data_IF_408556565199
#
_entry.id   IF_408556565199
#
_cell.length_a   1.000
_cell.length_b   1.000
_cell.length_c   1.000
_cell.angle_alpha   90.00
_cell.angle_beta   90.00
_cell.angle_gamma   90.00
#
_symmetry.space_group_name_H-M   'P 1'
#
loop_
_entity.id
_entity.type
_entity.pdbx_description
1 polymer ?
#
# COMPACT_ATOMS: atom_id res chain seq x y z
N UNK A 1 -17.17 17.51 -125.90
CA UNK A 1 -16.41 18.52 -124.88
C UNK A 1 -17.65 18.41 -123.88
N UNK A 2 -17.33 18.35 -122.33
CA UNK A 2 -16.08 18.00 -121.81
C UNK A 2 -16.71 17.87 -120.55
N UNK A 3 -16.77 16.01 -120.50
CA UNK A 3 -16.71 15.36 -119.21
C UNK A 3 -16.29 15.34 -118.36
N UNK A 4 -14.54 15.76 -118.41
CA UNK A 4 -13.67 15.81 -117.76
C UNK A 4 -13.24 16.82 -116.73
N UNK A 5 -13.82 18.11 -116.88
CA UNK A 5 -13.91 19.38 -115.76
C UNK A 5 -14.82 18.97 -114.73
N UNK A 6 -15.53 18.52 -114.93
CA UNK A 6 -16.76 18.03 -113.84
C UNK A 6 -16.61 17.29 -112.17
N UNK A 7 -15.66 16.29 -113.54
CA UNK A 7 -15.46 15.00 -112.17
C UNK A 7 -14.00 15.72 -111.23
N UNK A 8 -13.18 16.41 -111.91
CA UNK A 8 -12.45 17.08 -111.22
C UNK A 8 -12.51 17.95 -110.03
N UNK A 9 -13.49 18.82 -111.11
CA UNK A 9 -14.23 19.98 -109.60
C UNK A 9 -15.24 19.27 -108.57
N UNK A 10 -15.76 18.01 -108.63
CA UNK A 10 -16.06 17.18 -107.70
C UNK A 10 -15.74 16.76 -106.83
N UNK A 11 -14.61 16.24 -107.10
CA UNK A 11 -13.38 15.37 -106.25
C UNK A 11 -12.81 16.47 -105.43
N UNK A 12 -12.25 17.69 -105.77
CA UNK A 12 -12.09 18.90 -105.15
C UNK A 12 -12.88 19.51 -104.03
N UNK A 13 -13.95 19.29 -104.08
CA UNK A 13 -15.56 19.72 -103.72
C UNK A 13 -15.63 18.74 -102.32
N UNK A 14 -15.15 17.20 -102.55
CA UNK A 14 -15.33 16.38 -101.69
C UNK A 14 -14.16 16.42 -100.87
N UNK A 15 -13.17 16.61 -101.60
CA UNK A 15 -11.63 16.64 -100.39
C UNK A 15 -11.87 17.80 -99.82
N UNK A 16 -11.79 19.21 -100.13
CA UNK A 16 -12.50 20.35 -99.01
C UNK A 16 -13.37 20.16 -97.98
N UNK A 17 -14.59 19.35 -98.37
CA UNK A 17 -15.23 19.23 -97.45
C UNK A 17 -14.75 18.14 -96.46
N UNK A 18 -14.21 17.22 -96.45
CA UNK A 18 -12.98 15.82 -95.84
C UNK A 18 -12.64 16.83 -95.03
N UNK A 19 -11.65 17.55 -95.32
CA UNK A 19 -10.58 18.60 -95.07
C UNK A 19 -10.92 19.25 -94.04
N UNK A 20 -12.07 19.89 -93.98
CA UNK A 20 -13.07 20.69 -93.09
C UNK A 20 -14.13 20.08 -92.55
N UNK A 21 -14.23 18.93 -92.26
CA UNK A 21 -15.17 18.01 -91.20
C UNK A 21 -14.07 17.43 -90.47
N UNK A 22 -12.69 17.24 -91.16
CA UNK A 22 -11.45 17.01 -90.09
C UNK A 22 -10.93 17.84 -89.50
N UNK A 23 -11.13 19.03 -89.61
CA UNK A 23 -10.25 20.26 -88.87
C UNK A 23 -11.55 20.86 -88.04
N UNK A 24 -12.77 20.68 -88.26
CA UNK A 24 -13.84 20.43 -86.89
C UNK A 24 -13.73 19.65 -85.80
N UNK A 25 -13.37 18.27 -86.36
CA UNK A 25 -13.57 17.12 -85.34
C UNK A 25 -11.92 17.64 -84.63
N UNK A 26 -10.76 17.91 -85.00
CA UNK A 26 -10.13 18.61 -84.44
C UNK A 26 -9.99 19.80 -83.67
N UNK A 27 -10.44 20.34 -84.10
CA UNK A 27 -10.92 21.73 -83.22
C UNK A 27 -12.37 21.42 -81.98
N UNK A 28 -12.93 20.30 -82.04
CA UNK A 28 -13.63 19.65 -81.48
C UNK A 28 -12.68 19.12 -79.88
N UNK A 29 -12.06 17.94 -80.75
CA UNK A 29 -11.26 17.56 -79.68
C UNK A 29 -10.13 18.42 -78.90
N UNK A 30 -9.63 19.32 -79.04
CA UNK A 30 -8.62 20.24 -79.07
C UNK A 30 -9.31 21.23 -77.96
N UNK A 31 -10.90 21.49 -77.99
CA UNK A 31 -11.79 22.43 -77.42
C UNK A 31 -11.76 21.48 -75.92
N UNK A 32 -12.15 20.15 -76.00
CA UNK A 32 -12.60 19.43 -75.07
C UNK A 32 -11.33 18.50 -73.84
N UNK A 33 -9.81 18.70 -74.92
CA UNK A 33 -8.74 18.27 -74.14
C UNK A 33 -8.54 19.65 -73.29
N UNK A 34 -8.75 20.88 -73.65
CA UNK A 34 -8.43 22.25 -72.93
C UNK A 34 -9.52 21.85 -71.78
N UNK A 35 -10.80 22.26 -72.40
CA UNK A 35 -11.49 21.98 -71.09
C UNK A 35 -11.33 20.99 -69.44
N UNK A 36 -10.65 19.99 -70.39
CA UNK A 36 -10.69 18.58 -69.29
C UNK A 36 -9.17 19.42 -68.74
N UNK A 37 -8.25 19.45 -69.05
CA UNK A 37 -7.28 20.05 -68.58
C UNK A 37 -7.34 21.51 -67.27
N UNK A 38 -7.97 22.03 -67.56
CA UNK A 38 -8.63 23.01 -66.70
C UNK A 38 -9.34 22.97 -65.52
N UNK A 39 -10.17 21.61 -65.72
CA UNK A 39 -10.27 20.63 -64.29
C UNK A 39 -9.24 20.10 -63.65
N UNK A 40 -8.68 19.06 -64.53
CA UNK A 40 -7.87 18.66 -63.59
C UNK A 40 -6.74 19.28 -63.15
N UNK A 41 -6.22 21.08 -63.62
CA UNK A 41 -5.58 21.94 -62.90
C UNK A 41 -6.57 22.52 -61.74
N UNK A 42 -7.83 22.94 -61.55
CA UNK A 42 -8.71 23.21 -60.60
C UNK A 42 -8.74 21.85 -59.42
N UNK A 43 -8.77 20.68 -59.69
CA UNK A 43 -8.67 19.76 -58.68
C UNK A 43 -7.49 19.71 -57.90
N UNK A 44 -6.10 19.51 -58.55
CA UNK A 44 -4.76 19.86 -58.58
C UNK A 44 -4.43 21.08 -57.45
N UNK A 45 -5.21 22.49 -57.87
CA UNK A 45 -5.31 23.42 -56.92
C UNK A 45 -6.77 23.15 -55.37
N UNK A 46 -6.68 22.29 -55.28
CA UNK A 46 -7.84 21.63 -54.05
C UNK A 46 -7.40 21.09 -53.67
N UNK A 47 -6.46 19.67 -53.74
CA UNK A 47 -5.95 18.85 -53.33
C UNK A 47 -4.80 19.30 -52.81
N UNK A 48 -3.85 20.17 -52.90
CA UNK A 48 -2.29 20.86 -52.75
C UNK A 48 -3.04 22.04 -51.72
N UNK A 49 -4.02 22.63 -51.66
CA UNK A 49 -4.72 23.37 -50.33
C UNK A 49 -5.17 22.34 -49.42
N UNK A 50 -5.36 21.40 -49.63
CA UNK A 50 -6.35 20.13 -48.36
C UNK A 50 -5.01 19.49 -47.02
N UNK A 51 -3.66 19.17 -49.02
CA UNK A 51 -2.49 18.94 -48.34
C UNK A 51 -1.59 19.57 -47.57
N UNK A 52 -1.81 20.96 -47.46
CA UNK A 52 -1.19 21.90 -46.37
C UNK A 52 -2.20 22.00 -45.40
N UNK A 53 -3.72 22.33 -45.92
CA UNK A 53 -4.22 22.13 -44.36
C UNK A 53 -4.01 20.68 -43.32
N UNK A 54 -4.03 19.40 -44.02
CA UNK A 54 -3.66 18.55 -43.18
C UNK A 54 -2.46 18.89 -42.86
N UNK A 55 -1.08 18.98 -42.95
CA UNK A 55 0.00 19.21 -42.57
C UNK A 55 0.20 20.10 -41.68
N UNK A 56 -0.56 21.40 -41.50
CA UNK A 56 -0.67 22.37 -40.51
C UNK A 56 -1.59 21.29 -39.29
N UNK A 57 -2.58 20.79 -39.64
CA UNK A 57 -2.90 20.23 -38.52
C UNK A 57 -2.39 18.89 -37.82
N UNK A 58 -1.24 18.21 -38.99
CA UNK A 58 -0.58 17.73 -37.43
C UNK A 58 0.90 18.07 -37.08
N UNK A 59 1.11 19.38 -37.32
CA UNK A 59 1.94 19.98 -36.71
C UNK A 59 1.46 20.26 -35.61
N UNK A 60 0.24 20.62 -35.24
CA UNK A 60 -0.76 21.42 -34.33
C UNK A 60 -0.39 20.25 -33.27
N UNK A 61 -1.21 18.70 -33.65
CA UNK A 61 -1.19 17.72 -33.28
C UNK A 61 0.02 17.05 -32.40
N UNK A 62 1.04 17.42 -33.03
CA UNK A 62 2.34 17.13 -32.58
C UNK A 62 2.90 18.13 -31.19
N UNK A 63 2.71 19.46 -31.47
CA UNK A 63 3.11 20.30 -30.55
C UNK A 63 2.04 20.05 -29.34
N UNK A 64 0.54 19.50 -29.55
CA UNK A 64 -0.35 19.11 -28.32
C UNK A 64 -0.18 17.95 -27.61
N UNK A 65 0.96 16.99 -28.05
CA UNK A 65 1.10 16.00 -27.69
C UNK A 65 2.36 16.45 -27.30
N UNK A 66 3.27 16.95 -27.60
CA UNK A 66 4.36 17.34 -26.66
C UNK A 66 4.27 18.11 -25.39
N UNK A 67 3.46 19.09 -24.99
CA UNK A 67 2.73 19.40 -24.41
C UNK A 67 2.50 18.60 -22.99
N UNK A 68 0.93 18.10 -23.73
CA UNK A 68 0.71 16.48 -23.15
C UNK A 68 1.65 15.68 -22.82
N UNK A 69 2.64 15.57 -22.97
CA UNK A 69 3.83 14.49 -22.47
C UNK A 69 4.74 15.24 -21.59
N UNK A 70 5.09 16.04 -21.70
CA UNK A 70 5.40 17.15 -20.54
C UNK A 70 4.76 17.31 -19.55
N UNK A 71 3.24 17.34 -19.25
CA UNK A 71 2.37 17.32 -18.32
C UNK A 71 2.47 15.82 -17.71
N UNK A 72 2.36 14.83 -18.38
CA UNK A 72 2.20 13.91 -17.93
C UNK A 72 3.23 13.57 -16.90
N UNK A 73 4.89 13.59 -17.75
CA UNK A 73 6.06 13.88 -16.68
C UNK A 73 6.21 14.17 -15.44
N UNK A 74 5.48 15.51 -15.73
CA UNK A 74 5.41 16.47 -14.32
C UNK A 74 4.73 15.68 -13.51
N UNK A 75 3.78 15.00 -13.64
CA UNK A 75 2.29 13.98 -12.91
C UNK A 75 3.00 13.21 -12.45
N UNK A 76 3.82 12.13 -13.53
CA UNK A 76 4.87 11.02 -13.07
C UNK A 76 5.92 11.18 -11.96
N UNK A 77 6.57 12.64 -11.92
CA UNK A 77 7.91 12.44 -11.15
C UNK A 77 6.99 13.16 -9.56
N UNK A 78 5.83 13.84 -9.62
CA UNK A 78 4.91 14.36 -8.69
C UNK A 78 4.23 13.08 -7.71
N UNK A 79 3.99 12.00 -8.57
CA UNK A 79 4.00 10.75 -7.85
C UNK A 79 4.95 9.64 -7.15
N UNK A 80 5.88 9.92 -8.12
CA UNK A 80 7.32 9.77 -7.31
C UNK A 80 7.70 10.16 -6.14
N UNK A 81 7.84 11.14 -5.93
CA UNK A 81 8.44 11.91 -4.72
C UNK A 81 6.85 12.13 -3.24
N UNK A 82 6.02 11.81 -3.88
CA UNK A 82 4.73 11.57 -2.49
C UNK A 82 4.92 9.79 -2.78
N UNK A 83 5.25 9.04 -2.96
CA UNK A 83 5.81 7.75 -2.48
C UNK A 83 6.46 7.74 -1.96
N UNK A 84 7.44 8.21 -2.31
CA UNK A 84 8.49 8.49 -1.16
C UNK A 84 8.31 9.16 -0.21
N UNK A 85 7.42 10.09 -0.02
CA UNK A 85 6.82 10.67 1.43
C UNK A 85 6.59 10.10 2.19
N UNK A 86 5.37 9.42 1.34
CA UNK A 86 4.64 8.32 2.81
C UNK A 86 5.08 6.93 2.64
N UNK A 87 5.65 6.25 1.66
CA UNK A 87 6.55 5.59 2.66
C UNK A 87 7.81 5.82 3.52
N UNK A 88 8.07 7.27 3.83
CA UNK A 88 9.25 7.64 4.88
C UNK A 88 8.09 7.93 6.03
N UNK A 89 6.83 8.39 5.87
CA UNK A 89 5.90 8.53 7.20
C UNK A 89 5.28 7.26 7.41
N UNK A 90 5.20 6.38 6.98
CA UNK A 90 4.49 5.27 7.01
C UNK A 90 6.29 4.66 8.36
N UNK A 91 6.97 4.63 8.02
CA UNK A 91 8.36 3.95 8.24
C UNK A 91 8.49 4.76 9.58
N UNK A 92 8.41 6.67 9.66
CA UNK A 92 8.27 6.93 10.57
C UNK A 92 7.34 6.61 11.92
N UNK A 93 5.80 6.47 11.29
CA UNK A 93 4.67 6.14 12.15
C UNK A 93 4.89 4.79 13.25
N UNK A 94 5.24 3.91 12.22
CA UNK A 94 5.44 2.08 12.48
C UNK A 94 6.74 2.46 13.47
N UNK A 95 7.75 3.04 13.69
CA UNK A 95 9.02 3.57 14.77
C UNK A 95 8.19 4.39 16.16
N UNK A 96 7.53 5.05 15.63
CA UNK A 96 6.60 5.75 16.51
C UNK A 96 5.65 4.57 17.31
N UNK A 97 5.33 3.74 17.12
CA UNK A 97 4.54 2.82 17.57
C UNK A 97 4.82 1.50 17.96
N UNK A 98 5.97 1.63 17.61
CA UNK A 98 7.09 0.48 18.40
C UNK A 98 7.95 1.06 19.56
N UNK A 99 7.68 1.94 19.39
CA UNK A 99 8.71 2.46 20.80
C UNK A 99 7.55 2.32 21.85
N UNK A 100 6.50 3.10 21.20
CA UNK A 100 5.49 3.39 22.48
C UNK A 100 5.16 2.06 23.14
N UNK A 101 5.05 1.05 22.38
CA UNK A 101 4.70 -0.55 22.84
C UNK A 101 5.75 -0.65 23.92
N UNK A 102 6.96 -0.70 23.27
CA UNK A 102 8.24 -1.37 23.90
C UNK A 102 8.09 -0.27 25.46
N UNK A 103 7.53 0.69 25.39
CA UNK A 103 7.72 1.74 26.90
C UNK A 103 6.94 1.30 27.41
N UNK A 104 5.78 0.67 26.94
CA UNK A 104 4.72 0.25 27.66
C UNK A 104 4.71 -1.29 28.78
N UNK A 105 5.41 -2.43 27.93
CA UNK A 105 6.00 -3.70 27.96
C UNK A 105 7.12 -3.35 28.77
N UNK A 106 7.99 -2.41 28.76
CA UNK A 106 8.96 -2.24 29.61
C UNK A 106 9.09 -1.45 30.79
N UNK A 107 7.64 -0.67 31.18
CA UNK A 107 6.93 -0.30 32.41
C UNK A 107 6.37 -1.28 33.04
N UNK A 108 5.82 -2.10 32.22
CA UNK A 108 4.77 -3.17 32.74
C UNK A 108 5.56 -4.61 33.59
N UNK A 109 6.89 -4.39 32.71
CA UNK A 109 7.91 -5.67 32.79
C UNK A 109 8.36 -5.11 34.77
N UNK A 110 8.88 -3.64 34.50
CA UNK A 110 8.95 -3.10 35.50
C UNK A 110 8.43 -2.92 37.18
N UNK A 111 7.69 -2.97 37.04
CA UNK A 111 6.44 -3.08 37.78
C UNK A 111 5.75 -4.58 38.02
N UNK A 112 6.13 -5.41 37.46
CA UNK A 112 5.75 -6.72 37.76
C UNK A 112 7.27 -7.07 38.50
N UNK A 113 8.32 -6.97 38.26
CA UNK A 113 9.38 -7.22 38.92
C UNK A 113 9.30 -6.88 40.39
N UNK A 114 9.02 -5.56 40.34
CA UNK A 114 8.68 -4.89 41.85
C UNK A 114 7.46 -5.61 42.23
N UNK A 115 6.61 -6.05 42.12
CA UNK A 115 5.73 -6.95 42.80
C UNK A 115 6.31 -8.31 42.99
N UNK A 116 7.31 -8.80 42.01
CA UNK A 116 7.72 -10.32 42.78
C UNK A 116 8.99 -9.83 44.05
N UNK A 117 9.61 -8.86 44.03
CA UNK A 117 10.46 -8.59 44.92
C UNK A 117 9.80 -8.24 46.40
N UNK A 118 8.63 -7.18 46.14
CA UNK A 118 7.88 -7.33 47.45
C UNK A 118 7.33 -8.85 48.08
N UNK A 119 7.14 -9.14 46.88
CA UNK A 119 5.85 -10.78 47.55
C UNK A 119 7.24 -11.52 47.81
N UNK A 120 8.37 -11.77 47.66
CA UNK A 120 9.37 -12.69 47.91
C UNK A 120 10.28 -11.86 49.32
N UNK A 121 9.60 -10.98 49.78
CA UNK A 121 9.95 -10.04 51.33
C UNK A 121 8.99 -10.56 52.28
N UNK A 122 8.29 -9.27 53.04
CA UNK A 122 7.78 -9.41 54.32
C UNK A 122 6.12 -10.04 54.27
N UNK A 123 5.53 -10.36 52.88
CA UNK A 123 4.38 -10.62 52.91
C UNK A 123 4.40 -12.39 52.69
N UNK A 124 5.54 -12.71 52.09
CA UNK A 124 5.91 -14.40 51.95
C UNK A 124 6.74 -14.55 53.54
N UNK A 125 7.40 -13.59 54.04
CA UNK A 125 7.52 -14.29 55.70
C UNK A 125 6.46 -14.28 56.57
N UNK A 126 5.77 -13.11 56.15
CA UNK A 126 4.42 -12.97 57.51
C UNK A 126 3.41 -14.62 57.24
N UNK A 127 3.17 -15.02 55.65
CA UNK A 127 2.56 -16.03 55.51
C UNK A 127 2.71 -17.14 56.30
N UNK A 128 3.78 -16.86 56.07
CA UNK A 128 4.96 -18.75 56.47
C UNK A 128 4.70 -18.47 58.46
N UNK A 129 4.79 -17.49 58.87
CA UNK A 129 4.65 -16.87 59.99
C UNK A 129 3.47 -16.97 60.46
N UNK A 130 2.04 -16.91 59.85
CA UNK A 130 0.93 -17.27 60.33
C UNK A 130 0.89 -18.54 60.41
N UNK A 131 1.24 -19.71 59.12
CA UNK A 131 0.38 -21.00 58.95
C UNK A 131 1.01 -21.67 60.31
N UNK A 132 2.07 -21.01 60.93
CA UNK A 132 3.02 -21.75 61.78
C UNK A 132 2.38 -21.02 63.31
N UNK A 133 1.87 -20.29 63.30
CA UNK A 133 1.06 -19.84 64.69
C UNK A 133 -0.40 -20.49 64.83
N UNK A 134 -0.60 -20.27 63.41
CA UNK A 134 -2.44 -20.99 63.16
C UNK A 134 -1.63 -22.50 63.80
N UNK A 135 -1.13 -23.16 63.05
CA UNK A 135 -0.45 -24.83 63.44
C UNK A 135 -0.07 -24.48 65.43
N UNK A 136 0.16 -23.75 65.36
CA UNK A 136 1.05 -24.36 66.89
C UNK A 136 -0.52 -23.66 68.14
N UNK A 137 -1.16 -22.80 67.69
CA UNK A 137 -2.59 -22.65 68.31
C UNK A 137 -3.54 -24.25 68.01
N UNK A 138 -3.62 -24.85 67.05
CA UNK A 138 -4.45 -26.14 67.03
C UNK A 138 -3.64 -26.90 67.48
N UNK A 139 -2.60 -27.11 67.44
CA UNK A 139 -1.46 -28.17 68.15
C UNK A 139 -1.87 -28.15 70.05
N UNK A 140 -1.80 -26.51 70.85
CA UNK A 140 -2.52 -26.95 72.09
C UNK A 140 -3.51 -26.68 72.31
N UNK A 141 -4.26 -26.53 71.32
CA UNK A 141 -6.22 -26.52 71.44
C UNK A 141 -6.08 -28.60 71.68
N UNK A 142 -5.64 -29.11 70.67
CA UNK A 142 -5.41 -31.19 71.00
C UNK A 142 -5.26 -31.05 72.24
N UNK A 143 -3.83 -29.97 72.46
CA UNK A 143 -3.01 -30.73 73.98
C UNK A 143 -3.81 -29.88 75.27
N UNK A 144 -4.86 -29.38 75.02
CA UNK A 144 -5.39 -28.71 76.16
C UNK A 144 -6.79 -29.61 76.41
N UNK A 145 -7.20 -30.49 76.02
CA UNK A 145 -7.80 -31.53 75.43
C UNK A 145 -7.50 -32.60 76.99
N UNK A 146 -5.75 -32.64 77.29
CA UNK A 146 -5.61 -33.04 78.52
C UNK A 146 -5.18 -31.79 79.70
N UNK A 147 -4.97 -32.32 80.80
CA UNK A 147 -5.54 -31.32 81.72
C UNK A 147 -4.21 -30.09 81.96
N UNK A 148 -4.92 -28.84 82.11
CA UNK A 148 -4.59 -27.76 82.98
C UNK A 148 -2.77 -27.22 82.86
N UNK A 149 -2.07 -27.44 81.93
CA UNK A 149 -1.16 -26.60 82.00
C UNK A 149 -0.77 -25.59 80.78
N UNK A 150 -1.68 -25.55 79.44
CA UNK A 150 -0.88 -24.99 78.29
C UNK A 150 -2.20 -23.54 78.27
N UNK A 151 -3.03 -22.59 78.78
CA UNK A 151 -3.83 -21.67 78.24
C UNK A 151 -2.36 -20.48 78.29
N UNK A 152 -1.54 -20.63 79.17
CA UNK A 152 -0.15 -19.32 79.10
C UNK A 152 -0.13 -19.47 77.54
N UNK A 153 0.36 -20.81 76.71
CA UNK A 153 1.30 -20.98 75.95
C UNK A 153 0.12 -20.25 74.81
N UNK A 154 -1.26 -20.96 74.73
CA UNK A 154 -2.42 -20.37 73.84
C UNK A 154 -2.60 -18.90 73.87
N UNK A 155 -2.38 -17.92 75.30
CA UNK A 155 -2.58 -16.64 75.04
C UNK A 155 -1.26 -15.65 74.52
N UNK A 156 -0.20 -16.46 75.18
CA UNK A 156 1.04 -16.07 74.08
C UNK A 156 0.96 -16.12 72.37
N UNK A 157 0.58 -16.90 71.52
CA UNK A 157 0.57 -17.21 70.66
C UNK A 157 -0.82 -16.50 69.92
N UNK A 158 -1.81 -16.18 70.76
CA UNK A 158 -2.92 -15.45 70.20
C UNK A 158 -2.39 -14.22 70.64
N UNK A 159 -1.54 -13.83 71.62
CA UNK A 159 -1.42 -12.30 71.15
C UNK A 159 -0.10 -11.88 70.02
N UNK A 160 0.29 -12.83 69.70
CA UNK A 160 1.27 -12.51 68.06
C UNK A 160 0.44 -12.53 66.90
N UNK A 161 -0.80 -13.16 66.96
CA UNK A 161 -1.69 -13.12 65.87
C UNK A 161 -1.69 -11.83 65.19
N UNK A 162 -2.22 -10.62 65.92
CA UNK A 162 -2.12 -9.13 65.19
C UNK A 162 -0.99 -8.75 64.45
N UNK A 163 0.36 -9.01 64.66
CA UNK A 163 1.55 -9.05 63.95
C UNK A 163 1.78 -9.40 62.79
N UNK A 164 1.15 -10.83 62.80
CA UNK A 164 1.19 -11.62 61.53
C UNK A 164 -0.20 -11.44 60.59
N UNK A 165 -0.84 -11.52 61.35
CA UNK A 165 -2.74 -11.01 60.35
C UNK A 165 -2.74 -9.84 59.23
N UNK A 166 -3.20 -10.51 58.32
CA UNK A 166 -3.20 -9.99 56.97
C UNK A 166 -2.31 -9.72 55.75
N UNK A 167 -1.20 -10.58 56.36
CA UNK A 167 -0.19 -11.23 55.03
C UNK A 167 -0.40 -11.82 54.36
N UNK A 168 -1.49 -13.10 54.53
CA UNK A 168 -2.20 -13.44 53.55
C UNK A 168 -3.10 -12.26 52.22
N UNK A 169 -3.95 -11.51 52.85
CA UNK A 169 -4.41 -10.51 51.88
C UNK A 169 -3.76 -9.61 51.44
N UNK A 170 -2.65 -9.27 51.88
CA UNK A 170 -1.24 -8.46 51.51
C UNK A 170 -1.08 -9.34 50.43
N UNK A 171 -0.39 -10.65 50.48
CA UNK A 171 -0.16 -11.54 49.53
C UNK A 171 -1.26 -11.76 48.53
N UNK A 172 -1.89 -11.71 48.27
CA UNK A 172 -3.20 -12.23 47.34
C UNK A 172 -3.44 -11.24 46.83
N UNK A 173 -3.51 -9.98 46.96
CA UNK A 173 -3.36 -8.66 46.45
C UNK A 173 -2.39 -8.17 45.60
N UNK A 174 -1.00 -8.56 46.23
CA UNK A 174 -0.09 -8.30 45.57
C UNK A 174 0.04 -9.21 43.72
N UNK A 175 -0.48 -10.75 44.49
CA UNK A 175 -0.33 -11.88 43.22
C UNK A 175 -1.67 -11.57 42.49
N UNK A 176 -2.77 -11.20 42.83
CA UNK A 176 -3.54 -10.30 41.81
C UNK A 176 -3.47 -9.26 40.60
N UNK A 177 -2.86 -8.49 41.39
CA UNK A 177 -1.95 -7.35 40.54
C UNK A 177 -0.95 -7.84 39.67
N UNK A 178 -0.23 -8.92 39.99
CA UNK A 178 0.62 -9.36 38.85
C UNK A 178 0.61 -9.83 37.89
N UNK A 179 -0.77 -10.43 37.76
CA UNK A 179 -1.38 -11.46 36.53
C UNK A 179 -2.15 -10.10 35.35
N UNK A 180 -2.03 -9.02 36.00
CA UNK A 180 -3.17 -8.21 35.46
C UNK A 180 -1.75 -7.45 34.37
N UNK A 181 -0.73 -7.02 35.10
CA UNK A 181 0.74 -6.67 34.98
C UNK A 181 1.47 -7.49 33.68
N UNK A 182 1.24 -8.68 33.89
CA UNK A 182 1.58 -9.58 32.99
C UNK A 182 1.01 -9.97 31.72
N UNK A 183 -0.51 -10.06 31.88
CA UNK A 183 -1.36 -10.09 30.50
C UNK A 183 -0.80 -9.23 29.50
N UNK A 184 -0.67 -9.49 28.44
CA UNK A 184 -0.43 -8.75 27.27
C UNK A 184 -1.87 -8.56 26.34
N UNK A 185 -2.91 -8.16 26.38
CA UNK A 185 -3.51 -7.68 25.15
C UNK A 185 -2.94 -6.82 24.02
N UNK A 186 -3.50 -8.11 22.63
CA UNK A 186 -2.57 -7.13 21.57
C UNK A 186 -3.26 -6.23 21.29
N UNK A 187 -3.98 -4.95 21.56
CA UNK A 187 -4.38 -4.10 21.03
C UNK A 187 -5.38 -3.46 22.30
N UNK A 188 -5.04 -1.87 22.62
CA UNK A 188 -6.03 -1.13 23.61
C UNK A 188 -7.54 -0.98 22.43
N UNK A 189 -8.26 -1.49 23.19
CA UNK A 189 -9.55 -1.02 22.49
C UNK A 189 -10.05 0.49 22.28
N UNK A 190 -9.15 0.91 22.96
CA UNK A 190 -9.17 2.86 22.88
C UNK A 190 -8.52 3.14 21.94
N UNK A 191 -7.98 2.44 21.19
CA UNK A 191 -7.24 3.17 19.47
C UNK A 191 -8.26 2.90 18.78
N UNK A 192 -8.79 3.21 18.34
CA UNK A 192 -10.42 3.25 17.60
C UNK A 192 -10.83 4.56 17.65
N UNK A 193 -9.54 5.34 16.96
CA UNK A 193 -10.26 7.07 16.45
C UNK A 193 -9.29 6.97 14.96
N UNK A 194 -9.81 6.97 13.82
CA UNK A 194 -11.16 7.77 14.11
C UNK A 194 -12.42 7.03 12.87
N UNK A 195 -13.48 7.56 13.01
CA UNK A 195 -14.66 6.72 11.80
C UNK A 195 -14.20 7.35 11.06
N UNK A 196 -13.88 6.76 9.95
CA UNK A 196 -14.17 6.69 8.18
C UNK A 196 -13.48 5.15 7.74
N UNK A 197 -15.00 4.52 7.52
CA UNK A 197 -14.46 3.31 6.71
C UNK A 197 -14.67 2.15 7.67
N UNK A 198 -15.95 1.50 7.83
CA UNK A 198 -16.01 0.07 8.57
C UNK A 198 -15.77 -0.68 7.25
N UNK A 199 -14.44 -0.80 6.66
CA UNK A 199 -14.04 -1.25 5.80
C UNK A 199 -13.00 -2.49 6.52
N UNK A 200 -13.08 -3.77 6.28
CA UNK A 200 -12.13 -4.29 7.28
C UNK A 200 -11.24 -4.23 6.77
N UNK A 201 -9.72 -4.79 7.81
CA UNK A 201 -8.46 -4.19 7.31
C UNK A 201 -8.38 -5.29 6.61
N UNK A 202 -8.90 -6.24 5.83
CA UNK A 202 -8.30 -7.36 4.50
C UNK A 202 -8.83 -6.66 3.30
N UNK A 203 -9.75 -6.13 3.20
CA UNK A 203 -10.23 -5.39 2.00
C UNK A 203 -9.47 -4.28 1.66
N UNK A 204 -8.79 -3.17 2.98
CA UNK A 204 -8.00 -2.26 2.67
C UNK A 204 -6.75 -2.84 2.14
N UNK A 205 -6.48 -3.71 2.94
CA UNK A 205 -4.80 -4.42 1.96
C UNK A 205 -4.79 -5.25 1.15
N UNK A 206 -5.97 -5.69 0.74
CA UNK A 206 -6.11 -6.10 -0.62
C UNK A 206 -6.24 -5.42 -1.80
N UNK A 207 -6.99 -4.02 -1.58
CA UNK A 207 -6.62 -2.55 -2.26
C UNK A 207 -5.66 -2.20 -2.44
N UNK A 208 -4.75 -2.19 -1.33
CA UNK A 208 -3.06 -2.17 -1.63
C UNK A 208 -2.14 -3.09 -2.45
N UNK A 209 -2.60 -4.20 -2.40
CA UNK A 209 -1.95 -4.95 -3.03
C UNK A 209 -1.29 -6.75 -2.14
N UNK A 210 -1.47 -6.14 -0.77
CA UNK A 210 -0.94 -6.87 0.07
C UNK A 210 -1.68 -7.92 0.33
N UNK A 211 -1.69 -9.53 0.10
CA UNK A 211 -2.58 -10.81 0.49
C UNK A 211 -1.60 -11.51 1.51
N UNK A 212 -0.84 -11.00 2.30
CA UNK A 212 -0.89 -11.80 3.26
C UNK A 212 0.18 -11.12 4.39
N UNK A 213 -0.36 -11.57 5.80
CA UNK A 213 0.30 -10.76 7.05
C UNK A 213 1.23 -11.52 7.48
N UNK A 214 2.29 -12.09 7.06
CA UNK A 214 2.67 -13.09 7.14
C UNK A 214 3.87 -12.53 8.56
N UNK A 215 3.85 -11.39 7.98
CA UNK A 215 5.04 -10.51 9.19
C UNK A 215 6.42 -11.08 8.77
N UNK A 216 6.75 -11.47 7.81
CA UNK A 216 7.85 -11.53 7.30
C UNK A 216 8.79 -10.30 6.70
N UNK A 217 9.90 -9.95 7.17
CA UNK A 217 10.52 -8.60 6.78
C UNK A 217 11.67 -9.15 6.03
N UNK A 218 11.17 -10.58 5.37
CA UNK A 218 12.87 -11.14 4.23
C UNK A 218 11.86 -10.78 2.86
N UNK A 219 11.60 -9.78 1.97
CA UNK A 219 11.85 -10.28 0.80
C UNK A 219 12.88 -10.59 0.64
N UNK A 220 12.10 -12.17 -0.18
CA UNK A 220 12.79 -12.82 -1.01
C UNK A 220 13.53 -12.18 -2.69
N UNK A 221 14.97 -11.11 -2.34
CA UNK A 221 15.98 -10.70 -3.17
C UNK A 221 16.46 -11.63 -3.42
N UNK A 222 16.30 -12.34 -4.40
CA UNK A 222 17.15 -13.33 -5.11
C UNK A 222 18.83 -13.11 -4.68
N UNK A 223 19.70 -13.40 -3.54
CA UNK A 223 21.09 -13.23 -3.85
C UNK A 223 21.68 -14.39 -4.56
N UNK A 224 22.40 -14.53 -5.43
CA UNK A 224 23.28 -15.13 -6.23
C UNK A 224 24.15 -16.01 -5.50
N UNK A 225 24.00 -17.36 -4.79
CA UNK A 225 25.10 -18.20 -4.37
C UNK A 225 26.42 -17.59 -4.86
N UNK A 226 27.76 -17.50 -4.49
CA UNK A 226 28.60 -17.44 -4.89
C UNK A 226 29.53 -17.30 -3.32
N UNK A 227 29.50 -17.90 -2.35
CA UNK A 227 30.26 -18.11 -1.22
C UNK A 227 31.22 -19.10 -1.20
N UNK A 228 32.59 -19.03 -1.57
CA UNK A 228 33.36 -20.37 -1.13
C UNK A 228 33.49 -20.64 -0.06
N UNK A 229 33.63 -21.97 0.54
CA UNK A 229 33.72 -22.73 1.84
C UNK A 229 35.25 -22.26 1.69
N UNK A 230 35.56 -21.70 2.69
CA UNK A 230 37.03 -21.94 3.81
C UNK A 230 36.91 -22.86 4.93
N UNK A 231 37.68 -23.77 4.53
CA UNK A 231 37.68 -24.88 5.84
C UNK A 231 38.77 -24.27 6.53
N UNK A 232 38.31 -24.30 7.63
CA UNK A 232 39.70 -24.31 9.06
C UNK A 232 39.66 -25.23 9.58
N UNK A 233 39.82 -26.62 9.12
CA UNK A 233 40.85 -27.19 10.06
C UNK A 233 41.54 -27.20 11.36
N UNK A 234 41.00 -27.38 12.49
CA UNK A 234 41.94 -27.35 13.94
C UNK A 234 43.18 -26.59 14.31
#
# INVERSE_FOLDING_TARGET
MSRHGSRHFAAANRLARKLYDRGELSRKSCSDAQTRLGIKMEHRKSVESELQAYQQRCVEAEGRAVEESAKASILQRQLGDERISIASRIKRATKATMRTLATKFQGKIDRAKEKIRTLGGNPKKKLVQLTQVEANIEFARILREAPDSFDAEVARTEAWLPNVAGGDVEFDSLFAGLDSDLVISPISSDSSGTAQDNVPLETLATDVGVRTFDGSMTNELGVNDDDEYVDIED
#
